data_IF_312287349784
#
_entry.id   IF_312287349784
#
_cell.length_a   1.000
_cell.length_b   1.000
_cell.length_c   1.000
_cell.angle_alpha   90.00
_cell.angle_beta   90.00
_cell.angle_gamma   90.00
#
_symmetry.space_group_name_H-M   'P 1'
#
loop_
_entity.id
_entity.type
_entity.pdbx_description
1 polymer ?
#
# COMPACT_ATOMS: atom_id res chain seq x y z
N UNK A 1 -32.03 -2.91 4.51
CA UNK A 1 -31.55 -3.27 5.50
C UNK A 1 -31.22 -2.57 6.24
N UNK A 2 -31.35 -2.74 7.75
CA UNK A 2 -31.14 -2.12 9.07
C UNK A 2 -29.67 -1.97 9.40
N UNK A 3 -29.22 -0.74 8.91
CA UNK A 3 -27.99 -0.64 9.45
C UNK A 3 -28.12 -0.57 11.07
N UNK A 4 -27.13 -1.55 11.87
CA UNK A 4 -27.54 -2.08 13.45
C UNK A 4 -26.97 -0.75 13.73
N UNK A 5 -27.42 0.05 14.55
CA UNK A 5 -26.63 1.16 15.07
C UNK A 5 -26.09 0.56 16.79
N UNK A 6 -25.57 -0.64 16.52
CA UNK A 6 -25.17 -1.45 17.59
C UNK A 6 -23.12 -1.17 17.22
N UNK A 7 -22.77 -1.22 18.65
CA UNK A 7 -21.30 -1.00 18.37
C UNK A 7 -20.54 -2.23 17.66
N UNK A 8 -21.24 -3.35 17.32
CA UNK A 8 -20.80 -3.90 16.36
C UNK A 8 -20.87 -3.44 15.13
N UNK A 9 -21.88 -2.96 14.35
CA UNK A 9 -21.87 -2.43 13.56
C UNK A 9 -21.30 -1.24 12.58
N UNK A 10 -20.88 -0.48 13.66
CA UNK A 10 -19.63 0.77 14.00
C UNK A 10 -18.32 0.03 13.95
N UNK A 11 -18.19 -1.00 14.53
CA UNK A 11 -16.79 -1.92 14.34
C UNK A 11 -16.14 -1.99 13.01
N UNK A 12 -17.47 -2.73 12.87
CA UNK A 12 -17.32 -3.44 11.17
C UNK A 12 -16.96 -2.54 10.28
N UNK A 13 -17.99 -1.19 10.45
CA UNK A 13 -18.01 0.03 9.24
C UNK A 13 -16.79 0.51 9.62
N UNK A 14 -15.54 0.75 10.77
CA UNK A 14 -14.60 1.02 10.51
C UNK A 14 -13.73 0.43 10.28
N UNK A 15 -13.84 -1.43 10.02
CA UNK A 15 -12.88 -2.56 10.02
C UNK A 15 -12.97 -1.71 8.41
N UNK A 16 -14.09 -1.67 7.62
CA UNK A 16 -13.81 -1.65 6.09
C UNK A 16 -13.18 0.00 5.60
N UNK A 17 -13.05 0.71 6.28
CA UNK A 17 -12.43 2.15 5.61
C UNK A 17 -10.58 1.75 6.33
N UNK A 18 -10.73 0.82 7.29
CA UNK A 18 -9.14 0.43 7.47
C UNK A 18 -8.67 -0.32 6.07
N UNK A 19 -9.34 -1.32 5.79
CA UNK A 19 -9.23 -2.22 4.73
C UNK A 19 -9.39 -1.48 3.70
N UNK A 20 -10.09 -0.48 2.98
CA UNK A 20 -10.05 0.36 2.43
C UNK A 20 -8.54 1.08 2.46
N UNK A 21 -7.91 1.45 2.94
CA UNK A 21 -6.10 2.59 3.68
C UNK A 21 -5.69 1.18 3.14
N UNK A 22 -5.62 -0.24 3.72
CA UNK A 22 -4.60 -1.11 3.60
C UNK A 22 -4.29 -1.33 1.64
N UNK A 23 -5.57 -1.44 1.11
CA UNK A 23 -5.71 -1.84 -0.08
C UNK A 23 -5.21 -0.44 -0.96
N UNK A 24 -5.29 1.05 -0.49
CA UNK A 24 -4.53 2.20 -0.96
C UNK A 24 -3.42 2.06 -1.18
N UNK A 25 -2.91 1.54 -0.02
CA UNK A 25 -0.83 1.42 0.22
C UNK A 25 -0.32 0.04 -0.79
N UNK A 26 -1.20 -0.32 -0.71
CA UNK A 26 -0.94 -1.83 -1.81
C UNK A 26 -0.85 -0.97 -3.48
N UNK A 27 -1.42 0.24 -3.78
CA UNK A 27 -1.68 0.21 -4.85
C UNK A 27 0.08 1.76 -4.56
N UNK A 28 0.09 2.04 -3.50
CA UNK A 28 1.03 3.37 -3.34
C UNK A 28 1.80 2.67 -3.61
N UNK A 29 2.24 1.19 -3.06
CA UNK A 29 3.56 0.06 -3.78
C UNK A 29 3.91 -0.44 -5.44
N UNK A 30 2.85 -0.26 -5.53
CA UNK A 30 2.82 -0.43 -6.93
C UNK A 30 3.01 0.82 -7.62
N UNK A 31 3.36 1.70 -7.20
CA UNK A 31 3.45 3.24 -7.82
C UNK A 31 4.86 3.45 -7.97
N UNK A 32 5.56 2.79 -6.54
CA UNK A 32 6.69 2.78 -6.07
C UNK A 32 7.61 1.35 -7.31
N UNK A 33 6.89 0.32 -7.49
CA UNK A 33 8.06 -0.27 -7.87
C UNK A 33 7.99 0.33 -9.59
N UNK A 34 6.59 1.20 -10.00
CA UNK A 34 6.56 1.59 -11.48
C UNK A 34 7.73 2.71 -11.66
N UNK A 35 7.92 3.38 -10.45
CA UNK A 35 9.08 3.95 -11.13
C UNK A 35 10.66 3.87 -10.63
N UNK A 36 10.39 2.25 -10.03
CA UNK A 36 11.80 1.83 -10.35
C UNK A 36 11.88 1.22 -11.41
N UNK A 37 11.05 0.39 -12.12
CA UNK A 37 10.78 -0.40 -13.04
C UNK A 37 11.18 0.54 -14.13
N UNK A 38 10.63 1.73 -14.29
CA UNK A 38 9.96 2.73 -15.14
C UNK A 38 11.97 3.36 -15.85
N UNK A 39 12.09 4.20 -14.08
CA UNK A 39 14.01 4.70 -13.88
C UNK A 39 14.79 3.34 -14.47
N UNK A 40 14.98 1.77 -14.74
CA UNK A 40 15.28 0.98 -15.11
C UNK A 40 15.60 0.99 -16.18
N UNK A 41 14.97 1.15 -17.11
CA UNK A 41 14.66 0.75 -18.40
C UNK A 41 14.54 2.07 -19.27
N UNK A 42 15.02 2.85 -18.71
CA UNK A 42 15.36 4.18 -18.89
C UNK A 42 17.33 4.11 -19.48
N UNK A 43 17.35 3.22 -18.00
CA UNK A 43 19.38 3.27 -18.16
C UNK A 43 19.61 1.99 -19.19
N UNK A 44 18.74 1.04 -19.41
CA UNK A 44 18.84 -0.08 -20.56
C UNK A 44 18.98 0.93 -21.95
N UNK A 45 17.75 1.94 -21.72
CA UNK A 45 17.64 2.65 -23.53
C UNK A 45 18.59 3.36 -23.27
N UNK A 46 19.67 4.04 -22.61
CA UNK A 46 20.73 4.73 -22.78
C UNK A 46 21.99 3.98 -23.39
N UNK A 47 21.85 2.72 -22.54
CA UNK A 47 23.33 1.52 -22.59
C UNK A 47 22.68 0.95 -24.65
N UNK A 48 21.44 0.80 -24.89
CA UNK A 48 21.17 0.63 -26.19
C UNK A 48 21.24 1.83 -26.99
N UNK A 49 21.24 2.74 -26.82
CA UNK A 49 20.98 4.46 -27.60
C UNK A 49 22.62 4.61 -27.81
N UNK A 50 23.68 4.11 -26.83
CA UNK A 50 25.03 3.67 -27.17
C UNK A 50 25.51 3.01 -27.52
N UNK A 51 24.97 1.70 -27.77
CA UNK A 51 25.53 0.36 -28.56
C UNK A 51 24.72 0.87 -30.20
N UNK A 52 23.70 1.38 -30.08
CA UNK A 52 23.59 1.88 -31.58
C UNK A 52 24.38 2.84 -32.34
N UNK A 53 25.16 3.93 -31.34
CA UNK A 53 26.13 4.52 -32.10
C UNK A 53 27.58 3.60 -32.43
N UNK A 54 27.87 3.36 -31.31
CA UNK A 54 29.34 2.52 -31.62
C UNK A 54 29.06 1.65 -33.11
N UNK A 55 27.57 0.55 -33.28
CA UNK A 55 27.73 0.02 -34.37
C UNK A 55 27.11 0.93 -35.81
N UNK A 56 27.28 2.23 -35.79
CA UNK A 56 27.45 3.71 -37.10
C UNK A 56 25.89 3.50 -36.83
N UNK A 57 24.86 3.25 -36.74
CA UNK A 57 23.48 3.71 -36.24
C UNK A 57 22.93 5.18 -35.69
N UNK A 58 24.25 5.60 -36.21
CA UNK A 58 23.96 7.37 -35.16
C UNK A 58 22.74 8.27 -35.50
N UNK A 59 21.80 7.97 -36.37
CA UNK A 59 20.59 8.39 -37.18
C UNK A 59 19.53 7.63 -36.39
N UNK A 60 19.34 6.66 -35.73
CA UNK A 60 18.48 6.05 -35.10
C UNK A 60 18.98 6.36 -33.40
N UNK A 61 20.06 6.13 -33.17
CA UNK A 61 20.62 6.52 -31.30
C UNK A 61 19.83 8.10 -31.37
N UNK A 62 20.00 8.89 -32.20
CA UNK A 62 19.66 10.44 -32.14
C UNK A 62 18.12 10.27 -32.13
N UNK A 63 17.37 9.76 -33.13
CA UNK A 63 16.22 9.51 -32.88
C UNK A 63 15.28 9.09 -31.97
N UNK A 64 15.76 8.09 -31.01
CA UNK A 64 15.48 7.32 -29.71
C UNK A 64 15.89 8.13 -28.46
N UNK A 65 16.80 8.76 -28.82
CA UNK A 65 17.69 9.89 -27.25
C UNK A 65 16.47 11.03 -27.68
N UNK A 66 16.68 11.86 -28.92
CA UNK A 66 15.27 13.27 -28.95
C UNK A 66 13.95 12.78 -28.43
N UNK A 67 13.69 11.60 -28.47
CA UNK A 67 11.88 11.23 -28.27
C UNK A 67 11.47 10.16 -27.10
N UNK A 68 12.59 9.43 -26.57
CA UNK A 68 12.22 8.92 -25.05
C UNK A 68 13.01 9.67 -24.32
N UNK A 69 14.31 10.18 -24.79
CA UNK A 69 15.73 10.40 -23.47
C UNK A 69 14.85 11.41 -22.64
N UNK A 70 14.45 11.29 -21.08
CA UNK A 70 14.04 12.49 -20.75
C UNK A 70 12.67 12.96 -20.79
N UNK A 71 11.94 11.68 -21.68
CA UNK A 71 9.92 11.69 -21.87
C UNK A 71 9.50 11.96 -20.45
N UNK A 72 9.01 12.59 -19.91
CA UNK A 72 8.06 12.51 -19.62
C UNK A 72 6.76 11.00 -19.36
N UNK A 73 6.36 10.74 -18.33
CA UNK A 73 5.38 9.76 -18.22
C UNK A 73 4.52 9.61 -18.56
N UNK A 74 3.76 10.92 -17.81
CA UNK A 74 2.76 11.63 -17.64
C UNK A 74 2.35 12.84 -18.08
N UNK A 75 1.98 14.12 -18.74
CA UNK A 75 1.86 15.32 -18.57
C UNK A 75 2.81 16.23 -17.88
N UNK A 76 3.79 16.80 -18.12
CA UNK A 76 4.47 16.86 -16.96
C UNK A 76 5.15 16.72 -15.62
N UNK A 77 5.20 15.44 -16.08
CA UNK A 77 5.46 14.35 -14.82
C UNK A 77 6.19 13.60 -15.31
N UNK A 78 7.44 13.38 -14.52
CA UNK A 78 8.67 12.38 -14.51
C UNK A 78 7.86 11.05 -13.23
N UNK A 79 8.24 9.62 -13.07
CA UNK A 79 7.97 9.02 -12.44
C UNK A 79 7.43 9.09 -11.30
N UNK A 80 8.67 9.39 -10.13
CA UNK A 80 8.93 10.04 -9.52
C UNK A 80 7.52 11.34 -8.82
N UNK A 81 7.66 12.21 -9.46
CA UNK A 81 6.75 13.48 -9.25
C UNK A 81 5.06 12.55 -9.70
N UNK A 82 4.70 11.16 -10.20
CA UNK A 82 3.64 10.68 -9.93
C UNK A 82 3.54 10.17 -8.49
N UNK A 83 4.23 9.67 -7.96
CA UNK A 83 4.49 9.67 -6.33
C UNK A 83 4.27 10.53 -5.36
N UNK A 84 5.19 11.45 -5.61
CA UNK A 84 4.87 12.79 -5.00
C UNK A 84 3.51 12.99 -5.14
N UNK A 85 2.63 13.40 -6.37
CA UNK A 85 1.44 13.58 -6.17
C UNK A 85 0.18 13.01 -5.75
N UNK A 86 0.32 11.29 -5.93
CA UNK A 86 -0.15 10.39 -5.14
C UNK A 86 -0.52 10.80 -3.82
N UNK A 87 1.15 11.01 -3.20
CA UNK A 87 1.22 10.70 -1.56
C UNK A 87 0.88 11.97 -0.95
N UNK A 88 1.25 13.22 -1.61
CA UNK A 88 0.59 14.37 -1.50
C UNK A 88 -0.98 14.84 -1.26
N UNK A 89 -1.36 14.44 -2.32
CA UNK A 89 -2.90 13.93 -2.65
C UNK A 89 -3.84 13.17 -2.11
N UNK A 90 -3.78 12.42 -2.58
CA UNK A 90 -4.92 10.77 -2.72
C UNK A 90 -4.85 10.03 -1.41
N UNK A 91 -3.86 9.87 -1.17
CA UNK A 91 -3.09 9.11 -0.55
C UNK A 91 -3.32 9.80 1.04
N UNK A 92 -2.39 11.07 1.44
CA UNK A 92 -2.55 11.77 2.78
C UNK A 92 -4.08 11.91 3.43
N UNK A 93 -5.26 12.41 2.26
CA UNK A 93 -6.33 12.38 2.36
C UNK A 93 -6.93 11.22 2.59
N UNK A 94 -6.60 10.06 1.81
CA UNK A 94 -7.39 8.74 2.47
C UNK A 94 -6.73 8.28 4.22
N UNK A 95 -5.89 8.88 4.75
CA UNK A 95 -4.95 8.21 5.70
C UNK A 95 -5.70 8.49 6.82
N UNK A 96 -5.77 10.27 6.57
CA UNK A 96 -6.72 11.38 7.75
C UNK A 96 -8.21 11.15 7.86
N UNK A 97 -8.49 10.83 6.40
CA UNK A 97 -9.99 10.32 7.03
C UNK A 97 -10.25 9.05 7.48
N UNK A 98 -9.11 8.22 7.18
CA UNK A 98 -9.27 6.62 8.36
C UNK A 98 -9.12 7.30 9.78
N UNK A 99 -7.95 7.82 10.02
CA UNK A 99 -7.32 8.03 11.26
C UNK A 99 -8.83 8.96 11.78
N UNK A 100 -9.45 10.01 11.17
CA UNK A 100 -10.71 10.89 11.48
C UNK A 100 -11.56 9.56 11.97
N UNK A 101 -11.78 8.88 11.20
CA UNK A 101 -13.70 7.67 11.70
C UNK A 101 -12.93 6.94 12.78
N UNK A 102 -11.81 6.35 12.70
CA UNK A 102 -11.01 5.11 13.62
C UNK A 102 -11.04 6.20 15.11
N UNK A 103 -10.54 7.62 15.11
CA UNK A 103 -10.73 8.20 16.55
C UNK A 103 -12.13 8.21 16.66
N UNK A 104 -12.83 8.88 15.98
CA UNK A 104 -14.66 8.89 16.52
C UNK A 104 -14.77 7.96 16.94
N UNK A 105 -14.84 6.79 16.19
CA UNK A 105 -15.78 5.41 16.15
C UNK A 105 -15.04 4.38 16.92
N UNK A 106 -13.85 4.41 17.58
CA UNK A 106 -12.95 3.32 17.60
C UNK A 106 -12.04 3.77 18.69
N UNK A 107 -12.14 4.65 19.31
CA UNK A 107 -11.41 5.63 20.84
C UNK A 107 -9.80 5.18 20.01
N UNK A 108 -9.53 5.21 18.41
CA UNK A 108 -8.13 5.25 18.01
C UNK A 108 -7.30 4.03 18.09
N UNK A 109 -7.79 3.19 18.61
CA UNK A 109 -7.58 1.62 18.75
C UNK A 109 -7.54 1.07 17.11
N UNK A 110 -6.42 0.64 16.72
CA UNK A 110 -6.06 0.08 15.90
C UNK A 110 -6.92 -1.35 15.56
N UNK A 111 -6.78 -1.91 14.53
CA UNK A 111 -7.62 -3.56 14.27
C UNK A 111 -8.68 -4.21 14.88
N UNK A 112 -9.28 -3.09 16.32
CA UNK A 112 -10.48 -3.35 17.10
C UNK A 112 -11.61 -4.78 16.52
N UNK A 113 -11.46 -4.74 15.32
CA UNK A 113 -12.76 -5.52 14.46
C UNK A 113 -12.34 -7.05 14.24
N UNK A 114 -10.53 -7.01 13.94
CA UNK A 114 -9.79 -8.27 13.89
C UNK A 114 -9.57 -8.58 15.24
N UNK A 115 -9.58 -8.08 16.32
CA UNK A 115 -9.46 -8.52 17.31
C UNK A 115 -10.68 -9.12 17.56
N UNK A 116 -11.59 -8.05 17.82
CA UNK A 116 -13.16 -9.04 18.48
C UNK A 116 -13.62 -10.44 17.01
N UNK A 117 -12.92 -10.46 15.87
CA UNK A 117 -13.09 -11.61 15.11
C UNK A 117 -11.72 -12.62 15.63
N UNK A 118 -10.80 -12.64 15.73
CA UNK A 118 -9.67 -13.64 16.42
C UNK A 118 -10.31 -14.18 18.09
N UNK A 119 -11.01 -13.14 18.96
CA UNK A 119 -11.82 -13.40 20.03
C UNK A 119 -12.83 -14.86 19.54
N UNK A 120 -13.43 -14.15 18.48
CA UNK A 120 -14.58 -15.00 18.67
C UNK A 120 -13.96 -16.49 17.78
N UNK A 121 -12.95 -16.57 17.48
CA UNK A 121 -12.50 -17.37 16.46
C UNK A 121 -11.83 -18.45 17.69
N UNK A 122 -11.13 -18.11 18.26
CA UNK A 122 -9.72 -18.90 19.31
C UNK A 122 -10.90 -19.76 19.88
N UNK A 123 -10.08 -21.38 20.19
CA UNK A 123 -10.45 -22.36 20.97
C UNK A 123 -10.00 -22.29 22.72
N UNK A 124 -10.56 -22.37 23.48
CA UNK A 124 -10.42 -22.14 24.61
C UNK A 124 -9.59 -22.95 25.20
N UNK A 125 -8.18 -22.93 25.91
CA UNK A 125 -7.28 -23.78 26.61
C UNK A 125 -6.67 -24.31 25.40
N UNK A 126 -6.81 -24.05 24.34
CA UNK A 126 -5.59 -24.32 23.03
C UNK A 126 -4.45 -23.42 22.88
N UNK A 127 -3.41 -23.68 22.98
CA UNK A 127 -2.02 -23.15 23.24
C UNK A 127 -1.26 -22.32 22.13
N UNK A 128 -2.17 -22.62 20.59
CA UNK A 128 -1.83 -21.66 19.99
C UNK A 128 -2.85 -20.80 19.54
N UNK A 129 -3.76 -20.76 20.38
CA UNK A 129 -5.25 -19.82 20.53
C UNK A 129 -4.84 -18.76 21.37
N UNK A 130 -3.71 -18.28 22.06
CA UNK A 130 -3.68 -17.08 22.89
C UNK A 130 -4.62 -15.77 22.37
N UNK A 131 -5.20 -15.15 23.60
CA UNK A 131 -5.71 -13.65 22.98
C UNK A 131 -4.70 -12.52 22.65
N UNK A 132 -3.85 -12.51 23.43
CA UNK A 132 -2.84 -11.98 23.15
C UNK A 132 -1.43 -12.42 22.79
N UNK A 133 -0.61 -11.68 22.06
CA UNK A 133 1.16 -12.02 21.89
C UNK A 133 2.12 -12.85 23.06
N UNK A 134 1.41 -12.24 24.09
CA UNK A 134 2.39 -12.28 25.34
C UNK A 134 1.38 -13.24 26.49
N UNK A 135 0.38 -13.48 26.14
CA UNK A 135 -0.55 -14.27 26.78
C UNK A 135 0.23 -15.93 27.37
N UNK A 136 0.38 -15.92 28.73
CA UNK A 136 1.01 -17.14 29.08
C UNK A 136 -0.17 -17.99 29.51
N UNK A 137 -1.38 -17.81 29.72
CA UNK A 137 -2.36 -18.68 30.36
C UNK A 137 -2.32 -20.60 29.51
N UNK A 138 -1.42 -20.06 28.07
CA UNK A 138 -1.68 -21.46 27.48
C UNK A 138 -0.21 -22.73 28.28
N UNK A 139 0.75 -22.13 28.85
CA UNK A 139 1.69 -22.62 29.72
C UNK A 139 1.53 -23.23 30.86
N UNK A 140 -0.10 -23.33 31.33
CA UNK A 140 -0.30 -23.41 33.01
C UNK A 140 -0.87 -24.80 32.97
N UNK A 141 -1.02 -25.48 31.40
CA UNK A 141 -1.99 -27.00 31.43
C UNK A 141 -0.90 -27.85 31.28
N UNK A 142 0.09 -28.18 31.70
CA UNK A 142 0.83 -28.96 31.82
C UNK A 142 0.48 -30.73 32.97
N UNK A 143 -0.04 -31.75 32.23
CA UNK A 143 -0.64 -33.06 32.78
C UNK A 143 0.61 -33.96 32.62
#
# INVERSE_FOLDING_TARGET
>A
MSFDSTGEGVIAAVGKVTEALETIERARGHLYSFHQLTGNADLQLDAAVSRLHELGHSGLAQHISRELIGRNVLPGRWSFQVIEDYDDGYYRCFKEIEQLVRVRLAGGQRHRYEMAMKENRRTAGHPAHTAAPNDESAKGENL
#
